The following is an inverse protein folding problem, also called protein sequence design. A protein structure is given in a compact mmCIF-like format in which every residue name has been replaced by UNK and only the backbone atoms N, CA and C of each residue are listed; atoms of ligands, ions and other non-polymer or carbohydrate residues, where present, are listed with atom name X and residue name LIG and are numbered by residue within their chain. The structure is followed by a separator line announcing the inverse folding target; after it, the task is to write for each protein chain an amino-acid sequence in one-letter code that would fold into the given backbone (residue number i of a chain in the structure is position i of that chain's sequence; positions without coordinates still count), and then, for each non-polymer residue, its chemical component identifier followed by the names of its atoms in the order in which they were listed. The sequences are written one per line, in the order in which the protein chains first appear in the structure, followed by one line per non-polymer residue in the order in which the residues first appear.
data_IF_865575860417
#
_entry.id   IF_865575860417
#
_cell.length_a   1.000
_cell.length_b   1.000
_cell.length_c   1.000
_cell.angle_alpha   90.00
_cell.angle_beta   90.00
_cell.angle_gamma   90.00
#
_symmetry.space_group_name_H-M   'P 1'
#
loop_
_entity.id
_entity.type
_entity.pdbx_description
1 polymer ?
#
# COMPACT_ATOMS: atom_id res chain seq x y z
N UNK A 1 7.04 2.44 17.48
CA UNK A 1 6.97 2.56 16.17
C UNK A 1 7.42 3.59 15.45
N UNK A 2 8.36 4.24 15.01
CA UNK A 2 8.98 5.18 14.17
C UNK A 2 8.46 5.21 12.55
N UNK A 3 8.34 6.01 11.69
CA UNK A 3 7.99 6.20 10.10
C UNK A 3 8.86 7.12 9.82
N UNK A 4 9.26 6.83 8.92
CA UNK A 4 9.62 7.79 7.50
C UNK A 4 8.37 8.03 6.43
N UNK A 5 8.51 8.91 5.90
CA UNK A 5 7.88 9.27 4.33
C UNK A 5 8.76 9.69 3.61
N UNK A 6 8.62 8.66 2.65
CA UNK A 6 9.43 9.77 0.94
C UNK A 6 8.42 9.38 -0.14
N UNK A 7 8.44 10.05 -1.30
CA UNK A 7 8.03 9.93 -2.24
C UNK A 7 8.87 9.05 -3.04
N UNK A 8 9.02 8.43 -3.89
CA UNK A 8 9.58 7.22 -4.54
C UNK A 8 8.28 6.87 -6.33
N UNK A 9 9.55 6.64 -7.07
CA UNK A 9 9.15 6.14 -8.66
C UNK A 9 8.86 7.41 -9.56
N UNK A 10 7.92 7.56 -10.22
CA UNK A 10 7.33 8.27 -11.74
C UNK A 10 6.38 9.22 -11.43
N UNK A 11 5.82 8.20 -10.61
CA UNK A 11 4.23 8.92 -9.93
C UNK A 11 4.46 9.28 -8.51
N UNK A 12 5.34 9.44 -7.65
CA UNK A 12 5.95 9.62 -6.45
C UNK A 12 4.93 9.36 -5.57
N UNK A 13 4.56 8.10 -5.74
CA UNK A 13 4.04 7.11 -4.79
C UNK A 13 4.85 7.67 -3.17
N UNK A 14 3.85 7.25 -2.59
CA UNK A 14 4.21 7.56 -0.62
C UNK A 14 4.79 6.30 -0.15
N UNK A 15 6.06 6.52 0.00
CA UNK A 15 6.20 5.00 0.35
C UNK A 15 6.31 5.22 2.30
N UNK A 16 6.23 4.01 2.95
CA UNK A 16 6.16 4.47 4.28
C UNK A 16 7.20 3.32 4.84
N UNK A 17 8.50 4.39 5.86
CA UNK A 17 9.38 3.29 5.83
C UNK A 17 9.01 3.04 7.56
N UNK A 18 8.50 1.64 8.01
CA UNK A 18 8.23 1.92 9.48
C UNK A 18 9.24 0.74 10.20
N UNK A 19 9.44 1.60 11.62
CA UNK A 19 11.05 1.26 11.99
C UNK A 19 11.42 0.95 13.82
N UNK A 20 11.86 0.44 13.98
CA UNK A 20 12.36 0.77 15.55
C UNK A 20 14.13 0.77 15.66
N UNK A 21 14.59 0.77 16.69
CA UNK A 21 15.96 0.52 16.23
C UNK A 21 16.90 -0.06 15.24
N UNK A 22 16.76 -1.14 15.01
CA UNK A 22 17.48 -1.90 14.10
C UNK A 22 16.64 -2.49 12.63
N UNK A 23 15.11 -2.79 12.72
CA UNK A 23 14.45 -3.66 11.56
C UNK A 23 13.90 -2.44 11.46
N UNK A 24 13.37 -2.64 9.67
CA UNK A 24 12.78 -1.72 9.00
C UNK A 24 11.58 -2.77 8.24
N UNK A 25 10.39 -2.20 8.29
CA UNK A 25 9.48 -2.86 7.06
C UNK A 25 9.42 -1.42 6.08
N UNK A 26 9.15 -1.58 4.33
CA UNK A 26 8.73 -0.83 3.56
C UNK A 26 7.76 -1.19 3.23
N UNK A 27 6.52 0.02 3.30
CA UNK A 27 5.04 -0.14 2.52
C UNK A 27 5.60 0.68 1.15
N UNK A 28 5.10 0.19 -0.12
CA UNK A 28 4.43 0.73 -1.61
C UNK A 28 6.35 0.87 -2.25
N UNK A 29 7.15 0.38 -2.12
CA UNK A 29 8.45 1.40 -2.42
C UNK A 29 8.40 1.07 -4.02
N UNK A 30 7.91 2.67 -4.83
CA UNK A 30 7.39 2.61 -5.72
C UNK A 30 8.91 2.64 -7.24
N UNK A 31 10.24 2.80 -6.39
CA UNK A 31 11.25 3.25 -7.22
C UNK A 31 12.28 3.96 -6.34
N UNK A 32 13.38 4.28 -6.74
CA UNK A 32 14.41 4.97 -6.31
C UNK A 32 15.31 4.24 -5.35
N UNK A 33 15.30 2.74 -5.39
CA UNK A 33 16.17 1.68 -4.50
C UNK A 33 17.11 2.33 -3.92
N UNK A 34 18.34 2.52 -5.23
CA UNK A 34 19.35 3.01 -4.00
C UNK A 34 19.07 4.26 -3.41
N UNK A 35 18.14 5.32 -3.16
CA UNK A 35 18.21 6.20 -2.30
C UNK A 35 17.71 4.94 -0.83
N UNK A 36 16.58 4.62 -1.29
CA UNK A 36 15.85 3.81 -0.32
C UNK A 36 17.12 2.84 0.37
N UNK A 37 17.93 2.35 0.18
CA UNK A 37 19.33 1.78 0.88
C UNK A 37 19.88 2.40 1.51
N UNK A 38 20.08 3.61 0.92
CA UNK A 38 21.58 4.22 1.55
C UNK A 38 20.76 5.02 2.81
N UNK A 39 19.34 5.20 2.87
CA UNK A 39 18.91 6.12 3.75
C UNK A 39 18.96 4.53 4.80
N UNK A 40 18.54 3.47 4.24
CA UNK A 40 18.09 2.55 5.70
C UNK A 40 19.77 2.74 5.94
N UNK A 41 20.85 2.24 5.43
CA UNK A 41 22.39 2.17 5.76
C UNK A 41 22.78 3.21 6.58
N UNK A 42 22.42 4.47 6.38
CA UNK A 42 22.85 5.84 7.68
C UNK A 42 22.42 5.59 9.26
N UNK A 43 20.81 5.01 8.88
CA UNK A 43 20.09 4.84 10.29
C UNK A 43 20.40 3.53 10.68
N UNK A 44 21.50 2.86 10.27
CA UNK A 44 21.73 1.41 10.72
C UNK A 44 20.44 0.01 10.69
N UNK A 45 19.90 0.61 9.61
CA UNK A 45 18.50 -0.40 9.98
C UNK A 45 18.71 -1.79 8.66
N UNK A 46 17.97 -2.64 9.32
CA UNK A 46 18.26 -4.14 8.58
C UNK A 46 16.62 -4.35 7.67
N UNK A 47 16.09 -4.02 6.50
CA UNK A 47 15.01 -4.09 5.88
C UNK A 47 14.81 -5.65 5.69
N UNK A 48 13.55 -6.09 6.60
CA UNK A 48 12.88 -7.38 6.95
C UNK A 48 11.74 -7.62 6.13
N UNK A 49 10.94 -6.58 5.80
CA UNK A 49 9.84 -6.84 4.76
C UNK A 49 9.33 -5.82 3.88
N UNK A 50 8.90 -6.01 2.94
CA UNK A 50 8.13 -5.08 1.80
C UNK A 50 7.02 -5.28 2.05
N UNK A 51 5.72 -4.03 1.92
CA UNK A 51 4.77 -4.54 2.11
C UNK A 51 3.90 -3.80 1.42
N UNK A 52 3.13 -4.42 0.09
CA UNK A 52 2.13 -3.88 -0.71
C UNK A 52 1.28 -3.84 -0.55
N UNK A 53 0.72 -2.89 -1.06
CA UNK A 53 -0.98 -2.62 -0.49
C UNK A 53 -1.92 -3.31 -2.09
N UNK A 54 -1.18 -3.06 -3.04
CA UNK A 54 -1.79 -3.63 -3.90
C UNK A 54 -0.41 -3.83 -5.24
N UNK A 55 -0.64 -4.75 -6.34
CA UNK A 55 0.53 -4.75 -7.35
C UNK A 55 0.40 -3.79 -8.54
N UNK A 56 0.39 -2.31 -8.75
CA UNK A 56 0.71 -1.95 -9.64
C UNK A 56 2.12 -1.15 -9.88
N UNK A 57 2.67 -0.98 -10.96
CA UNK A 57 4.34 -0.76 -11.41
C UNK A 57 4.79 -0.02 -9.99
N UNK A 58 4.06 1.07 -10.37
CA UNK A 58 4.06 2.20 -9.13
C UNK A 58 4.66 2.68 -7.85
N UNK A 59 3.92 1.11 -6.97
CA UNK A 59 3.97 1.26 -5.79
C UNK A 59 5.00 -0.09 -5.50
N UNK A 60 5.18 -0.75 -6.48
CA UNK A 60 6.08 -2.04 -6.38
C UNK A 60 7.46 -2.06 -7.24
N UNK A 61 8.04 -1.01 -7.93
CA UNK A 61 8.80 -0.61 -8.83
C UNK A 61 10.33 -0.81 -8.26
N UNK A 62 10.36 -0.90 -6.83
CA UNK A 62 11.72 -0.98 -6.04
C UNK A 62 11.95 -2.35 -5.35
N UNK A 63 10.74 -3.18 -5.84
CA UNK A 63 10.46 -4.34 -4.94
C UNK A 63 11.87 -5.52 -5.22
N UNK A 64 12.17 -5.58 -6.92
CA UNK A 64 13.15 -6.70 -7.00
C UNK A 64 14.27 -6.09 -6.46
N UNK A 65 14.95 -4.98 -6.57
CA UNK A 65 16.12 -4.50 -6.37
C UNK A 65 16.06 -4.38 -4.45
N UNK A 66 15.18 -3.93 -4.31
CA UNK A 66 15.40 -4.34 -2.53
C UNK A 66 15.04 -5.41 -2.45
N UNK A 67 14.63 -6.39 -2.89
CA UNK A 67 14.76 -7.85 -2.52
C UNK A 67 16.47 -8.64 -2.43
N UNK A 68 16.76 -8.06 -3.67
CA UNK A 68 18.09 -8.67 -4.17
C UNK A 68 18.85 -8.05 -3.13
N UNK A 69 18.90 -6.58 -2.54
CA UNK A 69 20.15 -6.27 -1.73
C UNK A 69 20.26 -6.57 -0.69
N UNK A 70 18.80 -7.08 0.31
CA UNK A 70 18.62 -6.88 1.55
C UNK A 70 17.87 -8.38 2.00
N UNK A 71 17.58 -9.15 1.00
CA UNK A 71 17.25 -10.21 1.19
C UNK A 71 15.33 -10.29 2.50
N UNK A 72 15.14 -9.18 1.73
CA UNK A 72 12.99 -8.76 2.34
C UNK A 72 12.49 -9.88 2.05
N UNK A 73 11.47 -9.90 3.25
CA UNK A 73 10.20 -10.73 2.66
C UNK A 73 9.33 -10.13 1.79
N UNK A 74 8.82 -10.24 0.36
CA UNK A 74 7.93 -9.59 -0.21
C UNK A 74 6.48 -10.19 0.30
N UNK A 75 5.71 -9.39 0.80
CA UNK A 75 4.29 -9.60 1.31
C UNK A 75 3.27 -8.88 0.38
N UNK A 76 2.33 -9.42 -0.21
CA UNK A 76 1.02 -8.55 -1.28
C UNK A 76 -0.07 -9.54 -0.62
N UNK A 77 -1.48 -9.19 -1.37
CA UNK A 77 -2.20 -10.22 -1.61
C UNK A 77 -2.27 -11.23 -2.21
N UNK A 78 -3.20 -12.32 -2.15
CA UNK A 78 -2.93 -13.28 -2.98
C UNK A 78 -3.60 -12.89 -4.95
N UNK A 79 -4.76 -12.06 -4.57
CA UNK A 79 -5.21 -11.61 -5.68
C UNK A 79 -4.17 -10.92 -7.00
N UNK A 80 -3.72 -10.14 -6.58
CA UNK A 80 -2.68 -9.06 -6.60
C UNK A 80 -1.31 -9.62 -6.92
N UNK A 81 -0.78 -11.00 -6.51
CA UNK A 81 0.32 -11.43 -6.75
C UNK A 81 1.00 -11.67 -7.81
N UNK A 82 -0.14 -11.81 -9.36
CA UNK A 82 0.40 -12.32 -10.48
C UNK A 82 1.34 -10.71 -10.89
N UNK A 83 0.56 -9.77 -10.39
CA UNK A 83 0.70 -8.71 -11.05
C UNK A 83 2.71 -8.16 -11.05
N UNK A 84 3.47 -9.06 -9.53
CA UNK A 84 4.70 -8.96 -9.56
C UNK A 84 5.15 -9.56 -10.89
N UNK A 85 4.93 -9.58 -11.53
CA UNK A 85 5.78 -10.55 -12.77
C UNK A 85 5.08 -10.67 -13.91
N UNK A 86 3.90 -9.45 -14.23
CA UNK A 86 3.30 -9.77 -15.13
C UNK A 86 2.94 -8.28 -15.49
N UNK A 87 3.75 -7.65 -16.77
CA UNK A 87 3.83 -5.85 -16.54
C UNK A 87 2.84 -5.78 -17.06
N UNK A 88 1.86 -6.60 -17.75
CA UNK A 88 0.65 -5.71 -18.48
C UNK A 88 -0.47 -5.85 -17.16
N UNK A 89 -0.96 -6.58 -16.52
CA UNK A 89 -1.37 -6.42 -15.29
C UNK A 89 -1.02 -5.37 -14.83
N UNK A 90 0.23 -5.27 -14.16
CA UNK A 90 0.89 -4.29 -12.79
C UNK A 90 0.79 -3.10 -13.95
N UNK A 91 0.16 -2.53 -15.01
CA UNK A 91 -0.08 -1.51 -15.57
C UNK A 91 1.63 -0.96 -16.25
N UNK A 92 2.55 -1.56 -15.69
CA UNK A 92 3.76 -1.35 -16.06
C UNK A 92 3.90 -1.49 -17.51
N UNK A 93 3.54 -1.85 -18.40
CA UNK A 93 3.59 -2.13 -20.03
C UNK A 93 3.10 -0.71 -20.69
N UNK A 94 1.72 -0.51 -20.18
CA UNK A 94 0.84 0.60 -20.39
C UNK A 94 1.40 2.09 -20.36
N UNK A 95 2.42 2.07 -19.58
CA UNK A 95 2.96 3.62 -19.16
C UNK A 95 4.72 3.17 -19.63
N UNK A 96 5.22 2.27 -20.70
CA UNK A 96 6.40 1.68 -21.05
C UNK A 96 7.29 1.67 -20.25
N UNK A 97 7.40 1.10 -19.20
CA UNK A 97 7.92 0.82 -18.22
C UNK A 97 8.23 -0.76 -17.75
N UNK A 98 9.27 -1.14 -17.39
CA UNK A 98 9.54 -2.79 -17.55
C UNK A 98 10.14 -3.00 -16.30
N UNK A 99 9.41 -3.62 -15.36
CA UNK A 99 9.80 -3.73 -14.10
C UNK A 99 10.38 -5.35 -14.18
N UNK A 100 11.58 -5.68 -13.35
CA UNK A 100 11.87 -6.93 -13.57
C UNK A 100 10.83 -7.94 -12.53
N UNK A 101 11.12 -9.27 -13.04
CA UNK A 101 9.90 -10.13 -12.61
C UNK A 101 10.15 -10.76 -10.87
N UNK A 102 9.34 -10.49 -9.91
CA UNK A 102 9.36 -11.10 -8.73
C UNK A 102 8.25 -11.84 -8.03
N UNK A 103 8.43 -12.52 -7.33
CA UNK A 103 7.66 -13.17 -6.64
C UNK A 103 7.09 -13.36 -5.41
N UNK A 104 6.39 -13.09 -4.49
CA UNK A 104 5.95 -12.93 -3.30
C UNK A 104 6.47 -14.61 -2.54
N UNK A 105 7.05 -14.32 -1.23
CA UNK A 105 7.34 -14.93 -0.10
C UNK A 105 6.08 -15.25 0.79
N UNK A 106 5.22 -14.24 0.97
CA UNK A 106 3.99 -14.49 1.60
C UNK A 106 2.67 -14.20 0.82
N UNK A 107 1.72 -14.63 0.42
CA UNK A 107 0.44 -13.94 0.57
C UNK A 107 -0.38 -13.77 1.35
N UNK A 108 -1.10 -12.77 1.41
CA UNK A 108 -2.19 -12.25 2.96
C UNK A 108 -3.63 -12.11 2.24
N UNK A 109 -4.56 -12.29 3.04
CA UNK A 109 -5.75 -12.46 3.05
C UNK A 109 -5.94 -11.20 4.06
N UNK A 110 -7.90 -10.72 4.02
CA UNK A 110 -8.25 -10.36 5.16
C UNK A 110 -8.67 -10.92 6.45
N UNK A 111 -8.27 -10.35 7.21
CA UNK A 111 -8.18 -10.32 8.41
C UNK A 111 -6.22 -10.99 9.49
N UNK A 112 -5.89 -11.65 8.08
CA UNK A 112 -4.55 -11.97 8.39
C UNK A 112 -3.39 -10.68 9.27
N UNK A 113 -2.46 -11.09 10.08
CA UNK A 113 -1.70 -10.34 10.56
C UNK A 113 -0.41 -10.49 9.94
N UNK A 114 0.45 -8.95 9.72
CA UNK A 114 1.86 -8.98 9.60
C UNK A 114 2.47 -8.64 10.85
N UNK A 115 3.37 -9.62 11.34
CA UNK A 115 4.29 -8.84 12.37
C UNK A 115 5.35 -8.24 12.01
N UNK A 116 5.72 -7.18 12.35
CA UNK A 116 7.19 -6.81 12.06
C UNK A 116 8.07 -7.08 13.36
N UNK A 117 7.63 -7.41 14.15
CA UNK A 117 8.44 -7.43 15.26
C UNK A 117 8.37 -6.60 16.73
N UNK A 118 8.35 -5.73 15.91
CA UNK A 118 8.05 -4.17 16.64
C UNK A 118 6.72 -3.84 16.93
N UNK A 119 6.06 -3.83 15.87
CA UNK A 119 4.53 -3.87 15.97
C UNK A 119 3.61 -5.05 15.12
N UNK A 120 2.46 -4.83 15.04
CA UNK A 120 1.49 -5.80 14.19
C UNK A 120 0.90 -5.34 13.02
N UNK A 121 0.61 -5.52 12.12
CA UNK A 121 -0.03 -4.73 11.17
C UNK A 121 -1.39 -5.84 10.56
N UNK A 122 -2.62 -5.43 11.14
CA UNK A 122 -3.79 -5.54 10.49
C UNK A 122 -4.45 -5.48 8.69
N UNK A 123 -4.52 -7.09 7.90
CA UNK A 123 -4.63 -7.13 7.00
C UNK A 123 -6.44 -6.76 6.24
N UNK A 124 -6.86 -5.56 6.14
CA UNK A 124 -8.12 -5.24 5.43
C UNK A 124 -7.60 -5.42 4.02
N UNK A 125 -8.63 -6.23 4.01
CA UNK A 125 -8.83 -6.06 2.07
C UNK A 125 -9.73 -5.41 1.82
N UNK A 126 -9.66 -4.67 1.11
CA UNK A 126 -9.83 -3.26 -0.06
C UNK A 126 -10.00 -3.67 -1.44
N UNK A 127 -10.75 -4.70 -2.32
CA UNK A 127 -10.94 -4.60 -3.86
C UNK A 127 -11.82 -3.42 -4.32
N UNK A 128 -11.74 -3.21 -5.22
CA UNK A 128 -11.87 -2.39 -6.51
C UNK A 128 -10.86 -1.50 -7.01
N UNK A 129 -9.59 -0.74 -6.57
CA UNK A 129 -8.76 -0.54 -7.28
C UNK A 129 -7.70 -1.48 -8.01
N UNK A 130 -7.78 -2.42 -7.36
CA UNK A 130 -7.31 -3.81 -7.87
C UNK A 130 -8.11 -5.23 -7.30
N UNK A 131 -7.86 -6.33 -7.62
CA UNK A 131 -8.88 -7.07 -7.23
C UNK A 131 -8.43 -7.66 -6.11
N UNK A 132 -7.16 -7.21 -5.98
CA UNK A 132 -6.08 -7.39 -4.41
C UNK A 132 -5.90 -6.43 -3.48
N UNK A 133 -6.40 -5.04 -3.89
CA UNK A 133 -6.20 -3.86 -3.02
C UNK A 133 -6.18 -4.64 -1.52
N UNK A 134 -5.17 -4.10 -0.91
CA UNK A 134 -5.35 -4.42 0.52
C UNK A 134 -5.11 -2.88 1.46
N UNK A 135 -5.32 -3.29 2.38
CA UNK A 135 -4.71 -1.85 3.62
C UNK A 135 -4.30 -2.74 4.85
N UNK A 136 -3.42 -1.88 5.18
CA UNK A 136 -2.47 -2.33 6.47
C UNK A 136 -2.83 -1.49 7.74
N UNK A 137 -3.32 -1.87 8.89
CA UNK A 137 -3.75 -1.05 9.74
C UNK A 137 -2.83 -1.54 11.41
N UNK A 138 -2.51 -0.22 12.02
CA UNK A 138 -2.21 -0.95 13.61
C UNK A 138 -2.17 0.46 14.17
N UNK A 139 -2.58 0.68 15.24
CA UNK A 139 -2.39 1.83 16.43
C UNK A 139 -3.02 3.10 15.64
N UNK A 140 -4.19 3.11 15.35
CA UNK A 140 -4.79 4.13 14.71
C UNK A 140 -4.00 5.01 13.58
N UNK A 141 -3.50 4.18 12.70
CA UNK A 141 -2.64 4.42 11.48
C UNK A 141 -3.16 3.34 10.23
N UNK A 142 -3.74 3.66 9.16
CA UNK A 142 -4.29 2.84 7.99
C UNK A 142 -3.41 3.52 6.83
N UNK A 143 -2.58 2.71 6.31
CA UNK A 143 -1.70 2.33 5.33
C UNK A 143 -2.59 1.84 4.16
N UNK A 144 -3.33 3.24 3.18
CA UNK A 144 -4.75 2.64 2.49
C UNK A 144 -4.34 2.52 0.78
N UNK A 145 -2.97 2.82 0.45
CA UNK A 145 -2.57 2.61 -0.62
C UNK A 145 -3.51 3.17 -1.88
N UNK A 146 -3.89 2.54 -2.62
CA UNK A 146 -4.99 3.17 -4.03
C UNK A 146 -6.18 3.36 -3.68
N UNK A 147 -7.01 2.86 -2.01
CA UNK A 147 -8.31 2.97 -1.86
C UNK A 147 -8.90 4.10 -1.46
N UNK A 148 -8.23 4.48 -0.66
CA UNK A 148 -8.61 5.90 0.05
C UNK A 148 -8.19 7.22 -0.20
N UNK A 149 -8.00 8.18 -0.63
CA UNK A 149 -6.84 9.39 -0.76
C UNK A 149 -8.01 10.57 0.22
N UNK A 150 -7.77 11.70 0.37
CA UNK A 150 -7.68 12.57 1.12
C UNK A 150 -8.47 13.44 0.07
N UNK A 151 -10.43 13.70 0.51
CA UNK A 151 -11.25 13.81 -0.71
C UNK A 151 -11.67 13.21 -1.76
N UNK A 152 -10.65 11.91 -2.06
CA UNK A 152 -11.12 11.05 -3.41
C UNK A 152 -11.34 9.74 -3.04
N UNK A 153 -11.31 8.76 -4.26
CA UNK A 153 -10.77 7.49 -3.95
C UNK A 153 -10.15 6.78 -5.38
N UNK A 154 -9.36 5.81 -5.14
CA UNK A 154 -8.58 5.41 -6.13
C UNK A 154 -9.35 5.43 -7.65
N UNK A 155 -8.60 5.19 -8.48
CA UNK A 155 -9.44 4.73 -10.18
C UNK A 155 -9.52 3.24 -10.12
N UNK A 156 -10.42 2.82 -10.59
CA UNK A 156 -11.31 1.62 -10.78
C UNK A 156 -11.45 1.32 -12.51
N UNK A 157 -10.81 2.10 -13.18
CA UNK A 157 -10.80 1.64 -14.93
C UNK A 157 -9.98 0.99 -15.39
N UNK A 158 -8.84 0.43 -14.53
CA UNK A 158 -7.53 -0.19 -15.20
C UNK A 158 -8.55 -1.98 -15.14
N UNK A 159 -7.70 -2.47 -15.63
CA UNK A 159 -7.97 -4.31 -15.74
C UNK A 159 -8.15 -5.00 -14.30
N UNK A 160 -9.58 -5.41 -13.94
CA UNK A 160 -9.40 -6.23 -12.81
C UNK A 160 -10.17 -4.59 -11.77
N UNK A 161 -10.75 -3.65 -12.02
CA UNK A 161 -10.64 -2.56 -11.52
C UNK A 161 -12.28 -2.25 -11.40
N UNK A 162 -12.95 -2.32 -10.09
CA UNK A 162 -14.48 -2.43 -9.68
C UNK A 162 -14.69 -1.03 -8.92
N UNK A 163 -15.69 0.10 -9.89
CA UNK A 163 -16.13 0.81 -8.73
C UNK A 163 -17.15 0.88 -7.58
N UNK A 164 -18.08 -0.07 -7.71
CA UNK A 164 -18.65 -0.50 -6.65
C UNK A 164 -18.14 -0.87 -5.59
N UNK A 165 -17.29 -2.26 -6.06
CA UNK A 165 -16.50 -2.73 -4.92
C UNK A 165 -15.45 -2.09 -4.49
N UNK A 166 -14.94 -1.10 -4.76
CA UNK A 166 -13.89 -0.09 -3.97
C UNK A 166 -14.93 0.66 -3.15
N UNK A 167 -16.08 1.15 -3.27
CA UNK A 167 -16.94 2.31 -2.48
C UNK A 167 -17.54 1.38 -1.45
N UNK A 168 -17.57 0.11 -1.73
CA UNK A 168 -18.15 -0.88 -0.63
C UNK A 168 -16.81 -1.33 0.20
N UNK A 169 -15.73 -1.49 -0.22
CA UNK A 169 -14.93 -1.41 0.66
C UNK A 169 -14.55 -0.58 1.67
N UNK A 170 -14.55 0.72 1.16
CA UNK A 170 -14.34 1.77 2.16
C UNK A 170 -15.89 2.06 2.65
N UNK A 171 -16.41 1.82 2.77
CA UNK A 171 -17.68 1.60 3.51
C UNK A 171 -17.69 0.91 4.67
N UNK A 172 -17.71 -0.64 3.97
CA UNK A 172 -18.12 -1.45 4.92
C UNK A 172 -16.78 -1.77 5.70
N UNK A 173 -15.68 -1.47 5.25
CA UNK A 173 -14.47 -2.22 6.18
C UNK A 173 -13.78 -1.46 6.57
N UNK A 174 -13.11 0.43 5.99
CA UNK A 174 -12.49 1.27 6.30
C UNK A 174 -13.47 2.47 7.50
N UNK A 175 -15.19 2.78 7.05
CA UNK A 175 -15.55 3.25 8.07
C UNK A 175 -15.74 2.92 9.01
N UNK A 176 -15.44 1.86 9.76
CA UNK A 176 -15.91 1.04 10.74
C UNK A 176 -14.81 1.51 11.68
N UNK A 177 -13.31 2.16 11.34
CA UNK A 177 -12.50 1.98 12.24
C UNK A 177 -12.57 3.85 12.71
N UNK A 178 -11.89 3.51 14.10
CA UNK A 178 -12.23 4.91 14.88
C UNK A 178 -11.87 6.22 13.93
N UNK A 179 -12.77 7.06 13.78
CA UNK A 179 -13.18 8.66 13.20
C UNK A 179 -11.53 9.35 13.06
N UNK A 180 -10.76 9.46 14.78
CA UNK A 180 -9.41 9.61 14.41
C UNK A 180 -8.32 8.52 13.93
N UNK A 181 -8.50 7.58 12.82
CA UNK A 181 -7.31 7.19 12.50
C UNK A 181 -7.21 7.85 11.29
N UNK A 182 -5.52 8.30 11.51
CA UNK A 182 -5.04 8.70 10.20
C UNK A 182 -4.93 7.52 8.91
N UNK A 183 -5.26 8.63 7.83
CA UNK A 183 -5.37 7.36 6.35
C UNK A 183 -3.87 8.02 5.80
N UNK A 184 -2.86 7.16 5.57
CA UNK A 184 -1.69 7.54 4.93
C UNK A 184 -1.78 6.34 3.38
N UNK A 185 -2.35 7.55 2.27
CA UNK A 185 -2.61 6.97 0.81
C UNK A 185 -1.18 6.74 0.12
N UNK A 186 -1.34 6.16 -0.85
CA UNK A 186 -0.41 5.69 -2.13
C UNK A 186 0.11 7.34 -2.65
N UNK A 187 -1.13 8.02 -2.52
CA UNK A 187 -0.62 9.05 -3.16
C UNK A 187 -1.31 10.38 -2.42
N UNK A 188 -0.95 11.71 -2.62
CA UNK A 188 -1.43 12.85 -1.95
C UNK A 188 -0.92 12.92 -0.49
N UNK A 189 -1.94 13.93 0.00
CA UNK A 189 -2.04 14.18 1.30
C UNK A 189 -2.63 13.26 2.45
N UNK A 190 -2.10 12.98 3.53
CA UNK A 190 -2.68 12.59 4.65
C UNK A 190 -4.19 12.77 5.31
N UNK A 191 -5.06 11.96 5.43
CA UNK A 191 -6.52 12.56 5.79
C UNK A 191 -6.70 11.35 7.17
N UNK A 192 -7.73 11.13 7.60
CA UNK A 192 -8.41 10.79 8.73
C UNK A 192 -10.05 10.09 8.28
N UNK A 193 -10.04 8.77 9.02
CA UNK A 193 -11.23 8.16 8.04
C UNK A 193 -12.71 9.37 8.97
N UNK A 194 -12.78 10.39 9.67
CA UNK A 194 -13.47 11.06 10.22
C UNK A 194 -13.79 12.15 9.16
N UNK A 195 -12.48 12.69 8.30
CA UNK A 195 -12.83 13.69 7.41
C UNK A 195 -13.34 13.30 6.22
N UNK A 196 -13.20 11.93 5.81
CA UNK A 196 -13.12 11.33 4.66
C UNK A 196 -15.20 10.73 4.83
N UNK A 197 -14.76 10.31 6.08
CA UNK A 197 -16.94 10.39 6.56
C UNK A 197 -17.64 11.24 6.24
N UNK A 198 -16.83 12.37 6.60
CA UNK A 198 -17.77 14.00 6.18
C UNK A 198 -17.55 14.59 4.91
N UNK A 199 -16.54 14.41 4.12
CA UNK A 199 -16.20 15.71 3.11
C UNK A 199 -15.89 14.85 1.84
N UNK A 200 -15.98 13.45 1.92
CA UNK A 200 -15.46 12.65 0.89
C UNK A 200 -16.54 12.19 -0.20
N UNK A 201 -16.27 12.95 -1.58
CA UNK A 201 -17.55 13.24 -2.42
C UNK A 201 -17.88 11.91 -3.18
N UNK A 202 -16.70 11.53 -3.34
CA UNK A 202 -17.36 9.49 -3.54
C UNK A 202 -17.83 9.06 -3.20
N UNK A 203 -18.21 9.59 -1.59
CA UNK A 203 -18.32 8.43 -0.77
C UNK A 203 -19.43 8.79 -0.33
N UNK A 204 -20.63 9.89 -0.53
CA UNK A 204 -21.53 10.53 -0.51
C UNK A 204 -22.11 11.04 0.85
N UNK A 205 -22.72 12.17 0.91
CA UNK A 205 -24.12 12.24 1.77
C UNK A 205 -25.14 11.96 1.85
N UNK A 206 -25.18 10.46 2.51
CA UNK A 206 -27.04 9.98 2.25
C UNK A 206 -27.11 8.80 2.17
N UNK A 207 -26.28 7.89 1.84
CA UNK A 207 -26.77 6.33 1.74
C UNK A 207 -27.44 5.69 3.18
N UNK A 208 -27.61 6.43 4.27
CA UNK A 208 -28.77 5.99 4.85
C UNK A 208 -30.24 6.14 4.94
N UNK A 209 -30.58 6.07 3.52
CA UNK A 209 -32.26 6.20 3.69
C UNK A 209 -32.15 4.95 2.70
#
# INVERSE_FOLDING_TARGET
MEMYTTHTGPLKVNTYILHDAHSAAIVDPGGNEKRLLLWLKENGLQLNKILLTHGHFDHCGAVHALKAATGAQIIISTADEEMLHNNALSMAHAFGVSCPPCYADRCVSHGDTVSLGFTNLEVISTPGHTPGGVCYYTDGILFSGDTLFAGSVGRSDFPGGDYDALIESVKKRLFVLPDGTRVLPGHGDATTIGQEKSDNPFLGYGWDK
#
